data_IF_130357719370
#
_entry.id   IF_130357719370
#
_cell.length_a   1.000
_cell.length_b   1.000
_cell.length_c   1.000
_cell.angle_alpha   90.00
_cell.angle_beta   90.00
_cell.angle_gamma   90.00
#
_symmetry.space_group_name_H-M   'P 1'
#
loop_
_entity.id
_entity.type
_entity.pdbx_description
1 polymer ?
#
# COMPACT_ATOMS: atom_id res chain seq x y z
N UNK A 1 9.79 -34.57 -12.57
CA UNK A 1 10.14 -33.04 -11.69
C UNK A 1 8.46 -33.13 -11.09
N UNK A 2 7.94 -32.86 -10.05
CA UNK A 2 6.53 -32.04 -9.68
C UNK A 2 5.78 -31.64 -10.64
N UNK A 3 4.53 -31.37 -10.87
CA UNK A 3 3.87 -30.73 -11.90
C UNK A 3 3.21 -29.39 -10.67
N UNK A 4 3.13 -27.77 -11.39
CA UNK A 4 3.50 -26.64 -10.54
C UNK A 4 2.02 -26.14 -10.38
N UNK A 5 1.66 -25.63 -8.95
CA UNK A 5 0.59 -25.90 -8.29
C UNK A 5 -0.66 -25.13 -9.07
N UNK A 6 -0.34 -24.23 -10.61
CA UNK A 6 -1.14 -23.54 -11.52
C UNK A 6 -1.84 -24.67 -12.68
N UNK A 7 -0.75 -25.71 -12.73
CA UNK A 7 -1.12 -26.69 -13.32
C UNK A 7 -1.97 -27.44 -12.76
N UNK A 8 -1.80 -27.64 -11.67
CA UNK A 8 -2.61 -29.07 -11.12
C UNK A 8 -3.80 -28.36 -11.04
N UNK A 9 -4.12 -27.50 -10.67
CA UNK A 9 -5.11 -26.49 -10.80
C UNK A 9 -5.97 -26.44 -12.03
N UNK A 10 -5.98 -26.13 -13.27
CA UNK A 10 -6.14 -25.91 -14.45
C UNK A 10 -6.32 -27.77 -14.47
N UNK A 11 -5.84 -28.74 -14.73
CA UNK A 11 -6.00 -29.96 -14.71
C UNK A 11 -7.45 -30.04 -14.15
N UNK A 12 -7.40 -30.06 -12.99
CA UNK A 12 -8.61 -30.52 -12.13
C UNK A 12 -10.32 -29.49 -12.51
N UNK A 13 -9.61 -27.96 -13.07
CA UNK A 13 -11.06 -27.76 -13.91
C UNK A 13 -11.44 -27.81 -15.27
N UNK A 14 -10.04 -28.55 -15.80
CA UNK A 14 -10.64 -29.05 -17.20
C UNK A 14 -11.04 -30.15 -17.17
N UNK A 15 -10.94 -31.47 -15.96
CA UNK A 15 -11.83 -32.48 -15.76
C UNK A 15 -13.42 -31.97 -15.38
N UNK A 16 -13.49 -30.70 -14.96
CA UNK A 16 -14.98 -30.28 -14.43
C UNK A 16 -15.67 -29.77 -15.96
N UNK A 17 -14.94 -29.54 -16.73
CA UNK A 17 -15.29 -29.44 -17.75
C UNK A 17 -15.59 -30.05 -18.85
N UNK A 18 -14.99 -31.42 -18.25
CA UNK A 18 -14.91 -32.80 -19.11
C UNK A 18 -16.06 -33.01 -18.58
N UNK A 19 -16.52 -33.15 -17.61
CA UNK A 19 -17.72 -34.08 -16.68
C UNK A 19 -19.04 -33.13 -16.75
N UNK A 20 -18.73 -32.15 -17.67
CA UNK A 20 -20.42 -30.96 -17.85
C UNK A 20 -20.48 -30.44 -17.04
N UNK A 21 -19.93 -30.05 -15.69
CA UNK A 21 -20.40 -29.29 -14.70
C UNK A 21 -19.92 -27.65 -14.85
N UNK A 22 -18.81 -27.53 -15.29
CA UNK A 22 -18.97 -26.34 -15.68
C UNK A 22 -18.72 -25.15 -14.55
N UNK A 23 -18.36 -25.43 -13.63
CA UNK A 23 -17.94 -25.01 -12.41
C UNK A 23 -16.83 -23.56 -12.70
N UNK A 24 -16.86 -22.61 -11.62
CA UNK A 24 -15.83 -21.57 -11.97
C UNK A 24 -15.01 -21.68 -10.87
N UNK A 25 -13.19 -21.89 -11.42
CA UNK A 25 -12.04 -22.22 -10.60
C UNK A 25 -11.52 -20.79 -10.54
N UNK A 26 -11.85 -19.87 -9.01
CA UNK A 26 -10.81 -18.56 -9.23
C UNK A 26 -9.49 -19.26 -8.29
N UNK A 27 -8.29 -18.82 -9.28
CA UNK A 27 -6.77 -18.54 -8.88
C UNK A 27 -6.23 -17.59 -8.18
N UNK A 28 -6.13 -17.44 -7.14
CA UNK A 28 -5.53 -15.88 -6.29
C UNK A 28 -4.43 -15.74 -6.13
N UNK A 29 -3.72 -14.76 -6.96
CA UNK A 29 -2.17 -14.63 -6.32
C UNK A 29 -1.97 -13.48 -6.07
N UNK A 30 -1.90 -13.63 -4.55
CA UNK A 30 -1.64 -12.35 -3.61
C UNK A 30 -0.09 -11.77 -4.05
N UNK A 31 0.19 -10.00 -4.16
CA UNK A 31 1.10 -9.53 -4.49
C UNK A 31 1.97 -10.12 -5.34
N UNK A 32 0.90 -10.21 -6.76
CA UNK A 32 1.64 -10.72 -8.06
C UNK A 32 2.44 -9.94 -8.20
N UNK A 33 3.02 -8.33 -8.06
CA UNK A 33 3.90 -7.32 -8.68
C UNK A 33 5.43 -7.97 -7.80
N UNK A 34 5.36 -9.05 -6.89
CA UNK A 34 6.59 -9.75 -6.10
C UNK A 34 6.97 -10.17 -6.58
N UNK A 35 6.89 -11.03 -8.14
CA UNK A 35 7.59 -11.91 -8.62
C UNK A 35 7.93 -11.37 -10.06
N UNK A 36 8.66 -12.11 -10.51
CA UNK A 36 8.98 -11.40 -12.17
C UNK A 36 7.76 -12.41 -12.92
N UNK A 37 6.69 -11.77 -13.24
CA UNK A 37 5.77 -11.97 -13.55
C UNK A 37 5.89 -12.47 -15.18
N UNK A 38 6.54 -12.17 -15.89
CA UNK A 38 7.05 -12.54 -16.88
C UNK A 38 8.07 -13.51 -17.04
N UNK A 39 8.54 -14.01 -16.27
CA UNK A 39 9.21 -15.42 -15.88
C UNK A 39 8.47 -16.24 -15.64
N UNK A 40 7.66 -16.49 -14.61
CA UNK A 40 6.71 -17.40 -14.40
C UNK A 40 5.72 -17.57 -15.16
N UNK A 41 5.30 -16.62 -16.05
CA UNK A 41 3.86 -16.67 -17.23
C UNK A 41 5.19 -17.36 -17.84
N UNK A 42 6.22 -17.14 -18.72
CA UNK A 42 6.66 -17.29 -19.83
C UNK A 42 5.62 -17.07 -20.73
N UNK A 43 5.78 -18.53 -21.58
CA UNK A 43 4.86 -19.07 -23.12
C UNK A 43 3.25 -18.98 -22.69
N UNK A 44 3.03 -19.02 -21.05
CA UNK A 44 1.29 -19.25 -20.97
C UNK A 44 1.08 -17.90 -20.93
N UNK A 45 1.06 -16.57 -20.73
CA UNK A 45 0.87 -14.97 -20.92
C UNK A 45 -0.16 -15.31 -22.40
N UNK A 46 -0.27 -15.84 -23.35
CA UNK A 46 -0.72 -15.30 -24.13
C UNK A 46 -2.35 -16.35 -24.01
N UNK A 47 -2.48 -17.65 -23.01
CA UNK A 47 -3.46 -18.70 -22.86
C UNK A 47 -4.12 -18.17 -21.61
N UNK A 48 -4.01 -16.74 -21.13
CA UNK A 48 -4.69 -15.93 -20.14
C UNK A 48 -5.57 -15.43 -20.96
N UNK A 49 -5.48 -15.33 -22.11
CA UNK A 49 -6.56 -14.55 -23.11
C UNK A 49 -8.01 -15.18 -22.74
N UNK A 50 -9.15 -14.61 -22.96
CA UNK A 50 -9.94 -15.69 -22.99
C UNK A 50 -10.69 -16.14 -24.19
N UNK A 51 -10.02 -15.71 -25.48
CA UNK A 51 -10.50 -17.03 -26.10
C UNK A 51 -9.51 -17.76 -26.71
N UNK A 52 -8.24 -17.87 -25.77
CA UNK A 52 -7.41 -18.60 -26.20
C UNK A 52 -7.33 -20.33 -25.32
N UNK A 53 -8.21 -20.15 -24.14
CA UNK A 53 -8.36 -21.40 -23.57
C UNK A 53 -9.18 -22.09 -23.79
N UNK A 54 -9.04 -23.16 -23.08
CA UNK A 54 -9.53 -24.94 -23.06
C UNK A 54 -11.37 -24.33 -23.70
N UNK A 55 -12.08 -24.85 -24.58
CA UNK A 55 -13.34 -24.57 -24.63
C UNK A 55 -14.10 -22.88 -25.11
N UNK A 56 -12.77 -22.32 -25.40
CA UNK A 56 -13.29 -21.25 -26.13
C UNK A 56 -12.96 -21.65 -27.72
N UNK A 57 -13.08 -20.27 -27.98
CA UNK A 57 -13.68 -20.03 -29.93
C UNK A 57 -12.23 -20.58 -30.70
N UNK A 58 -10.96 -19.53 -29.60
CA UNK A 58 -9.66 -19.94 -30.48
C UNK A 58 -8.99 -20.51 -29.59
N UNK A 59 -9.39 -21.48 -29.08
CA UNK A 59 -8.44 -22.53 -27.83
C UNK A 59 -6.98 -22.77 -29.11
N UNK A 60 -6.38 -22.29 -28.12
CA UNK A 60 -4.78 -23.15 -28.09
C UNK A 60 -4.11 -23.77 -26.92
N UNK A 61 -3.06 -24.40 -27.12
CA UNK A 61 -2.19 -25.14 -26.26
C UNK A 61 -0.72 -25.13 -26.49
N UNK A 62 -0.06 -25.13 -25.49
CA UNK A 62 1.74 -24.49 -25.21
C UNK A 62 2.44 -26.04 -25.03
N UNK A 63 3.11 -26.44 -26.29
CA UNK A 63 3.87 -27.20 -25.73
C UNK A 63 5.18 -26.59 -24.26
N UNK A 64 5.08 -27.68 -23.13
CA UNK A 64 6.15 -27.29 -21.93
C UNK A 64 7.27 -27.53 -22.38
N UNK A 65 8.15 -26.91 -22.05
CA UNK A 65 9.49 -27.06 -22.06
C UNK A 65 10.10 -28.35 -21.35
N UNK A 66 9.92 -28.32 -20.28
CA UNK A 66 10.44 -29.70 -18.99
C UNK A 66 9.49 -30.52 -19.39
N UNK A 67 8.41 -30.80 -19.22
CA UNK A 67 7.62 -32.04 -19.76
C UNK A 67 7.62 -32.71 -21.02
N UNK A 68 7.51 -31.75 -22.18
CA UNK A 68 6.79 -32.19 -23.65
C UNK A 68 5.51 -31.80 -23.49
N UNK A 69 4.69 -32.11 -22.87
CA UNK A 69 2.98 -32.23 -22.47
C UNK A 69 2.60 -31.11 -23.40
N UNK A 70 1.52 -30.91 -24.45
CA UNK A 70 0.26 -29.75 -24.27
C UNK A 70 -0.28 -29.66 -23.26
N UNK A 71 -0.15 -28.21 -22.98
CA UNK A 71 -0.88 -27.48 -21.89
C UNK A 71 -1.94 -25.90 -21.96
N UNK A 72 -2.53 -25.90 -21.54
CA UNK A 72 -3.74 -24.81 -22.06
C UNK A 72 -4.45 -24.93 -21.05
N UNK A 73 -5.10 -23.07 -20.77
CA UNK A 73 -6.37 -22.79 -19.12
C UNK A 73 -7.56 -22.67 -19.97
N UNK A 74 -8.42 -23.86 -18.96
CA UNK A 74 -9.90 -24.13 -19.52
C UNK A 74 -10.39 -22.56 -19.38
N UNK A 75 -11.58 -22.53 -19.53
CA UNK A 75 -12.37 -21.18 -19.92
C UNK A 75 -12.67 -21.03 -18.42
N UNK A 76 -13.14 -21.75 -17.62
CA UNK A 76 -14.00 -21.59 -16.25
C UNK A 76 -12.47 -21.30 -15.22
N UNK A 77 -11.41 -20.48 -15.63
CA UNK A 77 -10.45 -20.52 -14.84
C UNK A 77 -10.35 -19.16 -14.64
N UNK A 78 -10.59 -18.62 -13.66
CA UNK A 78 -10.44 -16.74 -13.47
C UNK A 78 -9.35 -16.96 -12.38
N UNK A 79 -8.33 -15.91 -13.05
CA UNK A 79 -7.55 -15.46 -12.28
C UNK A 79 -7.50 -14.15 -11.44
N UNK A 80 -7.34 -13.94 -10.00
CA UNK A 80 -7.03 -12.75 -9.37
C UNK A 80 -6.44 -12.52 -8.79
N UNK A 81 -5.53 -11.30 -9.34
CA UNK A 81 -3.92 -10.75 -8.89
C UNK A 81 -4.56 -9.37 -7.45
N UNK A 82 -3.98 -9.75 -6.57
CA UNK A 82 -3.75 -8.10 -5.70
C UNK A 82 -2.52 -7.64 -5.89
N UNK A 83 -2.50 -6.66 -6.13
CA UNK A 83 -1.29 -6.13 -6.24
C UNK A 83 -0.88 -4.74 -5.35
N UNK A 84 0.18 -4.33 -4.62
CA UNK A 84 0.49 -2.88 -3.67
C UNK A 84 0.96 -2.45 -4.92
N UNK A 85 0.38 -1.38 -5.22
CA UNK A 85 1.03 -0.30 -6.05
C UNK A 85 2.17 0.47 -5.72
N UNK A 86 2.12 1.05 -4.44
CA UNK A 86 3.16 1.72 -3.47
C UNK A 86 4.51 1.12 -3.54
N UNK A 87 4.94 -0.82 -3.73
CA UNK A 87 6.31 -1.27 -4.03
C UNK A 87 6.94 -0.63 -5.41
N UNK A 88 7.61 0.40 -5.27
CA UNK A 88 8.36 1.24 -6.39
C UNK A 88 9.79 0.23 -6.44
N UNK A 89 10.40 -0.68 -5.96
CA UNK A 89 11.05 -2.08 -5.56
C UNK A 89 10.82 -2.86 -6.83
N UNK A 90 9.62 -3.55 -7.03
CA UNK A 90 9.29 -4.57 -8.12
C UNK A 90 9.55 -4.32 -9.57
N UNK A 91 9.47 -5.23 -10.23
CA UNK A 91 9.20 -5.18 -11.78
C UNK A 91 8.25 -4.38 -12.25
N UNK A 92 7.76 -3.08 -12.71
CA UNK A 92 6.79 -2.79 -13.40
C UNK A 92 6.58 -4.25 -14.62
N UNK A 93 5.14 -3.94 -13.70
CA UNK A 93 4.21 -5.13 -14.71
C UNK A 93 4.37 -4.74 -16.18
N UNK A 94 4.95 -5.90 -17.07
CA UNK A 94 5.38 -6.31 -18.36
C UNK A 94 3.57 -5.41 -18.95
N UNK A 95 3.88 -4.39 -20.14
CA UNK A 95 3.13 -4.21 -20.86
C UNK A 95 2.17 -4.90 -21.54
N UNK A 96 2.45 -6.04 -21.87
CA UNK A 96 2.22 -7.60 -22.13
C UNK A 96 1.22 -8.36 -21.31
N UNK A 97 1.54 -7.99 -20.00
CA UNK A 97 0.65 -8.64 -19.16
C UNK A 97 -0.49 -7.65 -18.32
N UNK A 98 -0.25 -6.30 -18.86
CA UNK A 98 -1.36 -5.22 -18.29
C UNK A 98 -2.33 -5.70 -19.58
N UNK A 99 -2.23 -5.78 -20.84
CA UNK A 99 -3.45 -5.81 -21.80
C UNK A 99 -4.09 -7.28 -21.56
N UNK A 100 -3.74 -8.19 -20.65
CA UNK A 100 -4.52 -9.22 -20.47
C UNK A 100 -5.25 -9.35 -18.96
N UNK A 101 -5.47 -8.69 -18.38
CA UNK A 101 -5.72 -8.33 -16.93
C UNK A 101 -7.11 -7.18 -16.92
N UNK A 102 -7.96 -7.76 -16.19
CA UNK A 102 -8.91 -6.19 -16.10
C UNK A 102 -8.13 -5.66 -14.76
N UNK A 103 -7.63 -4.37 -14.71
CA UNK A 103 -7.27 -3.58 -13.47
C UNK A 103 -8.34 -2.61 -12.75
N UNK A 104 -8.61 -3.04 -12.49
CA UNK A 104 -9.27 -2.64 -10.94
C UNK A 104 -8.85 -1.77 -9.63
N UNK A 105 -8.67 -0.54 -9.64
CA UNK A 105 -7.96 0.42 -8.34
C UNK A 105 -8.95 0.25 -7.42
N UNK A 106 -7.76 -0.24 -6.47
CA UNK A 106 -8.66 -0.34 -5.01
C UNK A 106 -8.38 0.83 -3.85
N UNK A 107 -8.83 1.90 -3.96
CA UNK A 107 -8.20 3.11 -3.49
C UNK A 107 -8.69 3.37 -1.66
N UNK A 108 -7.93 3.79 -0.59
CA UNK A 108 -8.39 3.82 0.59
C UNK A 108 -10.07 4.75 0.34
N UNK A 109 -10.96 3.71 1.05
CA UNK A 109 -11.96 4.40 1.33
C UNK A 109 -12.43 4.39 3.16
N UNK A 110 -12.70 5.71 3.12
CA UNK A 110 -12.79 5.83 4.95
C UNK A 110 -14.15 5.66 5.30
N UNK A 111 -14.82 6.06 4.14
CA UNK A 111 -16.22 5.22 4.80
C UNK A 111 -16.43 4.00 5.32
N UNK A 112 -15.62 2.83 4.98
CA UNK A 112 -15.66 2.10 5.77
C UNK A 112 -14.90 2.01 7.47
N UNK A 113 -14.41 3.10 7.77
CA UNK A 113 -14.30 3.24 8.95
C UNK A 113 -15.59 3.81 9.66
N UNK A 114 -16.31 4.37 8.81
CA UNK A 114 -17.12 5.12 9.31
C UNK A 114 -18.21 3.76 9.60
N UNK A 115 -18.21 2.83 8.78
CA UNK A 115 -19.41 1.65 9.21
C UNK A 115 -18.76 1.17 10.38
N UNK A 116 -17.54 0.49 11.00
CA UNK A 116 -16.37 0.03 11.73
C UNK A 116 -16.44 0.45 13.27
N UNK A 117 -16.62 1.71 13.37
CA UNK A 117 -15.51 2.60 14.24
C UNK A 117 -16.71 3.15 15.22
N UNK A 118 -17.83 2.19 15.53
CA UNK A 118 -18.92 3.00 16.37
C UNK A 118 -19.71 4.18 15.27
N UNK A 119 -21.04 3.99 15.96
CA UNK A 119 -22.12 4.81 15.78
C UNK A 119 -21.93 5.86 14.65
N UNK A 120 -20.43 6.50 14.53
CA UNK A 120 -20.37 7.98 14.30
C UNK A 120 -18.42 7.88 13.41
N UNK A 121 -18.03 6.62 13.71
CA UNK A 121 -16.76 6.50 13.04
C UNK A 121 -15.44 7.61 13.73
N UNK A 122 -15.90 7.67 14.83
CA UNK A 122 -15.37 8.84 15.66
C UNK A 122 -15.14 8.51 17.40
N UNK A 123 -14.01 8.53 17.66
CA UNK A 123 -13.54 8.59 19.13
C UNK A 123 -12.64 9.89 20.04
N UNK A 124 -13.51 9.94 21.00
CA UNK A 124 -13.55 10.99 22.17
C UNK A 124 -13.97 12.20 21.18
N UNK A 125 -14.96 12.12 20.23
CA UNK A 125 -14.66 13.34 19.13
C UNK A 125 -13.59 13.59 17.74
N UNK A 126 -13.35 12.72 17.82
CA UNK A 126 -11.98 12.50 16.79
C UNK A 126 -12.86 11.88 15.60
N UNK A 127 -13.40 12.80 14.21
CA UNK A 127 -13.37 11.02 13.23
C UNK A 127 -12.46 11.37 12.59
N UNK A 128 -12.03 9.77 12.63
CA UNK A 128 -10.83 8.70 11.98
C UNK A 128 -11.11 9.10 11.15
N UNK A 129 -12.13 8.60 10.21
CA UNK A 129 -12.19 8.89 8.49
C UNK A 129 -11.75 10.25 8.01
N UNK A 130 -12.17 11.47 8.84
CA UNK A 130 -11.76 12.92 8.54
C UNK A 130 -10.16 12.72 8.57
N UNK A 131 -9.50 12.30 9.74
CA UNK A 131 -8.31 12.17 10.00
C UNK A 131 -7.63 11.60 8.93
N UNK A 132 -7.56 10.26 8.53
CA UNK A 132 -7.36 9.69 7.13
C UNK A 132 -7.56 10.27 6.35
N UNK A 133 -8.01 10.66 5.59
CA UNK A 133 -8.82 11.88 4.62
C UNK A 133 -7.91 13.10 4.27
N UNK A 134 -7.70 13.71 5.68
CA UNK A 134 -6.66 14.75 5.27
C UNK A 134 -5.44 14.29 5.38
N UNK A 135 -5.14 13.12 5.61
CA UNK A 135 -3.63 12.98 5.85
C UNK A 135 -3.26 12.49 4.17
N UNK A 136 -4.48 11.70 3.78
CA UNK A 136 -4.24 11.10 2.40
C UNK A 136 -4.20 12.19 1.13
N UNK A 137 -4.62 13.52 1.76
CA UNK A 137 -4.67 14.39 0.69
C UNK A 137 -3.21 15.02 0.68
N UNK A 138 -2.60 15.06 2.17
CA UNK A 138 -1.01 16.26 1.74
C UNK A 138 -0.13 14.78 1.32
N UNK A 139 -0.36 13.74 1.62
CA UNK A 139 0.83 12.69 1.36
C UNK A 139 0.67 12.64 -0.56
N UNK A 140 -0.96 12.61 -0.75
CA UNK A 140 -0.75 12.61 -2.33
C UNK A 140 -0.07 13.89 -2.96
N UNK A 141 -0.41 15.50 -2.62
CA UNK A 141 0.31 16.36 -2.44
C UNK A 141 1.80 16.26 -2.58
N UNK A 142 2.63 15.60 -1.66
CA UNK A 142 4.01 15.39 -1.22
C UNK A 142 4.42 14.93 -1.58
N UNK A 143 4.08 13.08 -2.05
CA UNK A 143 4.64 12.18 -2.23
C UNK A 143 4.04 11.63 -3.56
N UNK A 144 2.50 10.95 -3.71
CA UNK A 144 1.63 10.90 -4.94
C UNK A 144 0.29 10.06 -4.16
N UNK A 145 -0.15 9.82 -5.14
CA UNK A 145 -1.64 8.88 -5.09
C UNK A 145 -1.26 7.69 -4.41
N UNK A 146 -0.44 6.77 -4.71
CA UNK A 146 0.33 5.56 -4.59
C UNK A 146 0.05 5.00 -3.18
N UNK A 147 1.12 6.10 -2.65
CA UNK A 147 1.76 5.98 -1.36
C UNK A 147 0.12 6.56 -0.26
N UNK A 148 -1.09 6.32 -0.90
CA UNK A 148 -1.58 7.00 0.69
C UNK A 148 -2.13 6.02 1.24
N UNK A 149 -2.78 6.41 2.72
CA UNK A 149 -2.73 5.45 3.94
C UNK A 149 -4.10 4.66 3.46
N UNK A 150 -4.11 3.49 3.62
CA UNK A 150 -5.30 2.34 3.50
C UNK A 150 -6.12 2.39 5.12
N UNK A 151 -7.29 2.30 5.27
CA UNK A 151 -8.69 2.17 6.09
C UNK A 151 -7.90 1.31 7.08
N UNK A 152 -7.89 0.67 6.76
CA UNK A 152 -7.32 -0.90 7.60
C UNK A 152 -6.37 -0.09 8.85
N UNK A 153 -5.61 1.04 9.01
CA UNK A 153 -4.75 1.38 9.80
C UNK A 153 -5.87 1.72 11.43
N UNK A 154 -7.23 2.16 11.04
CA UNK A 154 -8.27 2.93 11.73
C UNK A 154 -9.40 1.68 12.00
N UNK A 155 -9.86 1.11 10.78
CA UNK A 155 -10.75 0.02 11.44
C UNK A 155 -10.89 -0.61 12.77
N UNK A 156 -10.15 -1.15 13.36
CA UNK A 156 -9.96 -1.81 14.40
C UNK A 156 -9.35 -0.90 15.52
N UNK A 157 -9.70 0.24 15.60
CA UNK A 157 -9.43 1.13 17.05
C UNK A 157 -10.98 1.46 17.51
N UNK A 158 -11.21 1.18 18.67
CA UNK A 158 -12.07 1.47 19.62
C UNK A 158 -11.66 2.44 20.71
N UNK A 159 -10.20 2.50 21.30
CA UNK A 159 -10.36 3.75 22.33
C UNK A 159 -9.28 4.69 21.81
N UNK A 160 -8.87 6.26 22.32
CA UNK A 160 -8.02 7.43 21.84
C UNK A 160 -6.78 6.25 21.85
N UNK A 161 -6.50 5.38 23.18
CA UNK A 161 -5.19 4.80 23.20
C UNK A 161 -4.50 3.88 21.69
N UNK A 162 -5.62 3.33 21.11
CA UNK A 162 -5.81 2.53 19.95
C UNK A 162 -5.34 3.14 19.09
N UNK A 163 -5.97 4.69 18.91
CA UNK A 163 -5.38 5.25 17.94
C UNK A 163 -4.07 6.06 17.87
N UNK A 164 -3.67 6.61 19.59
CA UNK A 164 -2.35 7.13 19.65
C UNK A 164 -1.74 5.75 19.12
N UNK A 165 -1.48 4.89 19.64
CA UNK A 165 -0.96 3.33 19.25
C UNK A 165 -0.55 3.41 17.70
N UNK A 166 -1.98 3.64 16.81
CA UNK A 166 -1.70 3.75 15.69
C UNK A 166 -0.54 4.44 14.86
N UNK A 167 -0.60 5.62 15.22
CA UNK A 167 -0.22 6.93 15.28
C UNK A 167 1.92 6.37 15.24
N UNK A 168 2.05 5.99 16.40
CA UNK A 168 2.96 6.15 17.04
C UNK A 168 3.99 4.88 16.51
N UNK A 169 3.13 3.52 16.22
CA UNK A 169 4.00 2.13 15.63
C UNK A 169 3.47 1.51 14.61
N UNK A 170 2.91 2.55 13.52
CA UNK A 170 2.54 2.34 12.08
C UNK A 170 2.32 3.46 11.42
N UNK A 171 1.55 4.62 11.37
CA UNK A 171 1.82 5.66 10.52
C UNK A 171 3.14 6.58 10.55
N UNK A 172 3.28 7.03 12.17
CA UNK A 172 5.05 7.48 11.85
C UNK A 172 6.05 6.87 11.21
N UNK A 173 6.80 5.60 11.41
CA UNK A 173 7.20 4.66 10.87
C UNK A 173 7.23 5.02 9.33
N UNK A 174 5.92 4.30 8.87
CA UNK A 174 5.58 4.15 7.33
C UNK A 174 5.99 5.76 6.75
N UNK A 175 5.84 6.77 7.27
CA UNK A 175 5.72 8.44 6.51
C UNK A 175 7.93 8.28 7.00
N UNK A 176 7.94 8.04 8.12
CA UNK A 176 9.86 8.35 7.53
C UNK A 176 10.25 7.45 6.71
N UNK A 177 9.62 5.95 6.41
CA UNK A 177 9.81 5.38 4.87
C UNK A 177 9.20 6.27 3.85
N UNK A 178 8.63 6.45 3.26
CA UNK A 178 8.36 7.35 2.27
C UNK A 178 8.95 8.37 2.44
N UNK A 179 9.07 9.25 2.99
CA UNK A 179 10.08 10.74 2.78
C UNK A 179 11.52 10.48 3.73
N UNK A 180 11.84 9.46 3.50
CA UNK A 180 13.39 9.27 3.93
C UNK A 180 13.50 9.79 4.90
N UNK A 181 13.06 9.67 6.29
CA UNK A 181 13.40 10.70 7.31
C UNK A 181 13.43 11.86 7.10
N UNK A 182 13.03 12.68 5.75
CA UNK A 182 12.56 13.92 6.32
C UNK A 182 11.19 14.54 7.24
N UNK A 183 11.65 14.76 8.09
CA UNK A 183 10.32 14.91 9.53
C UNK A 183 9.88 16.44 8.91
N UNK A 184 10.47 17.44 8.11
CA UNK A 184 9.92 18.15 7.43
C UNK A 184 8.07 18.05 6.48
N UNK A 185 8.18 17.24 6.32
CA UNK A 185 7.54 16.57 5.14
C UNK A 185 7.05 15.83 5.87
N UNK A 186 6.80 14.64 7.03
CA UNK A 186 6.82 14.24 7.71
C UNK A 186 5.29 14.98 9.01
N UNK A 187 6.06 16.43 8.94
CA UNK A 187 5.48 17.07 10.23
C UNK A 187 4.36 17.81 9.39
N UNK A 188 4.57 17.99 7.82
CA UNK A 188 3.25 19.11 7.18
C UNK A 188 1.89 17.83 6.40
N UNK A 189 2.40 17.15 6.36
CA UNK A 189 1.66 15.60 6.48
C UNK A 189 1.01 15.45 7.98
N UNK A 190 1.39 15.59 9.02
CA UNK A 190 0.70 15.33 10.36
C UNK A 190 -0.05 16.70 10.73
N UNK A 191 0.17 17.85 10.34
CA UNK A 191 0.22 19.25 10.43
C UNK A 191 0.77 19.65 11.94
N UNK A 192 1.62 18.74 12.55
CA UNK A 192 2.18 19.03 13.67
C UNK A 192 2.49 20.57 13.85
N UNK A 193 1.87 21.28 14.01
CA UNK A 193 2.50 23.01 13.92
C UNK A 193 3.33 22.87 15.99
N UNK A 194 2.69 22.13 16.80
CA UNK A 194 3.66 22.43 18.20
C UNK A 194 4.39 21.21 18.16
N UNK A 195 4.79 20.82 17.24
CA UNK A 195 5.83 19.44 17.74
C UNK A 195 5.76 18.63 18.35
N UNK A 196 4.18 18.43 18.75
CA UNK A 196 4.20 17.34 19.85
C UNK A 196 4.77 15.77 19.59
N UNK A 197 4.50 15.60 18.26
CA UNK A 197 5.40 14.61 17.87
C UNK A 197 6.79 14.61 16.98
N UNK A 198 6.86 15.83 16.28
CA UNK A 198 8.14 15.84 15.62
C UNK A 198 9.10 17.36 16.00
N UNK A 199 9.96 17.18 17.34
CA UNK A 199 10.71 18.45 17.91
C UNK A 199 11.64 19.02 16.99
N UNK A 200 11.86 19.80 16.79
CA UNK A 200 13.37 21.05 16.12
C UNK A 200 14.33 20.94 16.98
N UNK A 201 15.18 19.53 16.93
CA UNK A 201 16.60 20.65 18.15
C UNK A 201 17.63 21.24 17.24
N UNK A 202 17.78 22.27 17.59
CA UNK A 202 19.02 23.47 16.99
C UNK A 202 19.91 22.25 17.62
N UNK A 203 20.65 21.92 16.69
CA UNK A 203 21.89 21.32 16.70
C UNK A 203 23.66 22.04 16.52
N UNK A 204 24.32 22.61 17.32
CA UNK A 204 25.00 23.69 17.14
C UNK A 204 26.30 22.88 17.42
N UNK A 205 27.38 22.81 15.33
CA UNK A 205 28.58 21.63 15.13
C UNK A 205 29.36 21.55 16.37
N UNK A 206 29.24 22.78 16.97
CA UNK A 206 30.59 23.16 17.75
C UNK A 206 30.36 22.41 18.89
N UNK A 207 29.30 22.05 19.41
CA UNK A 207 28.77 21.72 20.87
C UNK A 207 29.07 19.79 20.55
N UNK A 208 29.25 19.58 19.22
CA UNK A 208 29.05 18.26 18.86
C UNK A 208 30.68 17.28 18.46
N UNK A 209 31.65 18.44 17.90
CA UNK A 209 32.90 17.96 17.06
C UNK A 209 33.55 19.28 18.00
N UNK A 210 35.10 19.03 17.52
CA UNK A 210 36.48 19.72 17.76
C UNK A 210 36.63 20.45 16.55
N UNK A 211 36.84 21.88 17.17
CA UNK A 211 36.94 23.04 16.06
C UNK A 211 37.19 22.46 14.84
N UNK A 212 38.54 21.59 14.73
CA UNK A 212 39.46 21.08 13.88
C UNK A 212 38.69 20.05 13.07
N UNK A 213 37.93 19.67 13.26
CA UNK A 213 37.04 18.47 12.55
C UNK A 213 35.56 19.66 12.04
N UNK A 214 35.25 20.38 12.97
CA UNK A 214 34.21 21.16 12.04
C UNK A 214 34.65 22.26 11.23
N UNK A 215 35.78 22.55 10.65
CA UNK A 215 36.09 23.95 10.26
C UNK A 215 36.04 23.08 8.21
N UNK A 216 34.99 23.52 7.59
CA UNK A 216 35.32 23.22 6.48
C UNK A 216 34.26 21.86 5.95
N UNK A 217 33.32 21.11 6.75
CA UNK A 217 32.50 19.69 6.99
C UNK A 217 31.23 20.20 6.92
N UNK A 218 30.78 20.92 7.99
CA UNK A 218 29.45 21.30 8.54
C UNK A 218 28.97 22.68 7.97
N UNK A 219 27.91 22.91 7.72
CA UNK A 219 27.13 24.53 7.87
C UNK A 219 26.74 24.62 9.18
N UNK A 220 26.90 26.05 10.04
CA UNK A 220 27.16 26.64 10.98
C UNK A 220 25.70 26.15 11.92
N UNK A 221 24.54 25.51 10.95
CA UNK A 221 23.73 25.56 11.70
C UNK A 221 22.70 24.45 10.98
N UNK A 222 22.16 23.38 11.62
CA UNK A 222 21.54 22.24 10.66
C UNK A 222 20.30 22.03 11.74
N UNK A 223 19.26 22.54 11.35
CA UNK A 223 18.14 22.32 12.17
C UNK A 223 17.89 20.83 11.89
N UNK A 224 18.12 19.77 13.23
CA UNK A 224 17.88 18.03 13.07
C UNK A 224 16.33 18.16 13.74
N UNK A 225 15.47 17.18 13.46
CA UNK A 225 14.62 16.78 13.84
C UNK A 225 14.34 15.46 14.53
N UNK A 226 13.24 15.59 15.65
CA UNK A 226 13.54 14.23 16.06
C UNK A 226 12.14 13.53 16.77
N UNK A 227 11.78 12.31 16.75
CA UNK A 227 10.22 12.10 17.73
C UNK A 227 10.67 12.07 18.73
N UNK A 228 9.35 13.09 19.73
CA UNK A 228 9.36 12.43 20.82
C UNK A 228 8.98 11.51 21.45
N UNK A 229 9.44 11.04 22.81
CA UNK A 229 9.67 9.80 23.29
C UNK A 229 8.36 9.26 24.12
N UNK A 230 6.90 9.83 23.98
CA UNK A 230 5.55 10.02 23.85
C UNK A 230 5.22 11.25 24.02
N UNK A 231 3.74 11.34 23.94
CA UNK A 231 2.92 12.63 23.73
C UNK A 231 2.06 11.92 25.62
N UNK A 232 1.63 13.11 25.97
CA UNK A 232 0.34 12.56 26.81
C UNK A 232 -1.08 12.58 26.10
N UNK A 233 -2.18 12.04 27.10
CA UNK A 233 -3.71 11.98 25.82
C UNK A 233 -3.86 13.46 25.03
N UNK A 234 -3.69 14.68 26.62
CA UNK A 234 -4.16 16.05 26.32
C UNK A 234 -3.15 16.57 25.21
N UNK A 235 -2.17 16.01 24.83
CA UNK A 235 -1.32 16.32 23.95
C UNK A 235 -2.02 15.85 22.82
N UNK A 236 -2.09 14.69 22.56
CA UNK A 236 -2.44 13.26 21.98
C UNK A 236 -3.92 14.62 20.91
N UNK A 237 -4.88 14.48 21.95
CA UNK A 237 -5.98 15.03 21.64
C UNK A 237 -5.55 16.29 20.71
N UNK A 238 -4.96 17.45 21.14
CA UNK A 238 -4.27 18.46 20.54
C UNK A 238 -3.60 18.56 19.09
N UNK A 239 -3.16 17.04 19.32
CA UNK A 239 -2.55 16.81 17.83
C UNK A 239 -3.57 16.46 16.56
N UNK A 240 -4.82 15.38 17.01
CA UNK A 240 -5.45 15.27 16.33
C UNK A 240 -6.50 16.60 15.83
N UNK A 241 -6.49 17.06 16.58
CA UNK A 241 -7.12 18.60 16.23
C UNK A 241 -6.66 19.35 15.05
N UNK A 242 -4.93 19.43 15.36
CA UNK A 242 -4.76 19.74 14.27
C UNK A 242 -4.29 18.77 12.94
N UNK A 243 -4.11 17.78 12.75
CA UNK A 243 -4.43 17.14 11.95
C UNK A 243 -5.56 17.46 11.07
N UNK A 244 -6.62 17.59 11.76
CA UNK A 244 -8.05 17.67 11.15
C UNK A 244 -8.18 18.86 10.66
N UNK A 245 -7.56 20.20 10.78
CA UNK A 245 -7.52 21.81 10.49
C UNK A 245 -7.65 21.47 8.81
N UNK A 246 -8.58 21.83 8.25
CA UNK A 246 -8.30 22.16 6.71
C UNK A 246 -8.62 23.19 6.58
N UNK A 247 -8.04 24.09 5.65
CA UNK A 247 -8.31 25.60 5.59
C UNK A 247 -9.61 25.91 5.57
N UNK A 248 -10.10 26.59 6.64
CA UNK A 248 -10.89 27.85 7.05
C UNK A 248 -10.05 28.89 6.36
N UNK A 249 -10.35 28.94 5.68
CA UNK A 249 -9.86 30.16 4.70
C UNK A 249 -10.11 29.85 2.87
N UNK A 250 -11.39 29.70 2.72
CA UNK A 250 -11.53 30.39 0.73
C UNK A 250 -13.31 30.47 1.45
N UNK A 251 -14.10 31.26 2.19
CA UNK A 251 -15.21 31.64 1.70
C UNK A 251 -15.53 32.92 2.02
N UNK A 252 -14.50 34.29 1.88
CA UNK A 252 -14.52 35.08 2.08
C UNK A 252 -15.34 36.30 0.74
#
# INVERSE_FOLDING_TARGET
MKKGVFRNFCERAEEDLENGTDNNFLFVIDEINRGNISKIFGELITLIEPEKRIGAAEAITVTLPYSGDQFGIPKNVYILGTMNTADRSLSMMDTALRRRFDFVEMMPDSGLIREKVGESGSIEGFNLADILDAMNERIAYLYDREHTLGHAFFMNNSTLADVKRTFENKIIPLLQEYFYDDFRKIRAVLNDKNGIYITEKETSVHKLFDTKLSDGFFSNSENKYALKATASDEEFKKFLSGVLIHKEANES
#
